data_IF_171595618377
#
_entry.id   IF_171595618377
#
_cell.length_a   1.000
_cell.length_b   1.000
_cell.length_c   1.000
_cell.angle_alpha   90.00
_cell.angle_beta   90.00
_cell.angle_gamma   90.00
#
_symmetry.space_group_name_H-M   'P 1'
#
loop_
_entity.id
_entity.type
_entity.pdbx_description
1 polymer ?
#
# COMPACT_ATOMS: atom_id res chain seq x y z
N UNK A 1 -3.06 20.42 -23.28
CA UNK A 1 -3.12 21.14 -22.00
C UNK A 1 -2.37 20.57 -21.06
N UNK A 2 -1.67 21.62 -20.43
CA UNK A 2 -0.99 21.38 -19.09
C UNK A 2 -1.29 20.99 -18.04
N UNK A 3 -1.69 19.95 -17.36
CA UNK A 3 -2.32 19.83 -16.19
C UNK A 3 -1.44 19.98 -14.99
N UNK A 4 -1.05 21.21 -14.73
CA UNK A 4 -0.40 21.86 -13.61
C UNK A 4 -1.36 21.16 -12.47
N UNK A 5 -0.52 20.21 -12.14
CA UNK A 5 -1.24 19.21 -10.58
C UNK A 5 -0.67 20.38 -9.75
N UNK A 6 -1.65 21.19 -8.55
CA UNK A 6 -0.82 22.10 -7.71
C UNK A 6 -0.11 20.74 -6.81
N UNK A 7 1.14 21.17 -5.98
CA UNK A 7 1.91 20.52 -6.17
C UNK A 7 1.23 20.22 -4.38
N UNK A 8 1.37 19.26 -3.91
CA UNK A 8 0.43 18.59 -3.05
C UNK A 8 1.37 19.22 -1.85
N UNK A 9 0.57 20.00 -0.89
CA UNK A 9 0.97 20.53 0.67
C UNK A 9 1.76 19.37 1.26
N UNK A 10 2.79 20.06 2.31
CA UNK A 10 3.22 19.53 2.67
C UNK A 10 2.80 18.18 4.00
N UNK A 11 1.67 19.21 4.55
CA UNK A 11 0.39 18.21 5.20
C UNK A 11 -0.06 17.05 4.47
N UNK A 12 -0.35 17.22 3.27
CA UNK A 12 -0.43 15.98 2.39
C UNK A 12 0.69 15.11 2.17
N UNK A 13 1.52 15.27 1.70
CA UNK A 13 2.87 14.74 1.46
C UNK A 13 3.12 14.07 2.66
N UNK A 14 3.10 14.38 3.75
CA UNK A 14 3.54 13.78 4.86
C UNK A 14 2.23 12.79 5.53
N UNK A 15 1.06 12.85 5.01
CA UNK A 15 -0.19 11.93 5.13
C UNK A 15 -0.21 10.84 4.28
N UNK A 16 0.40 11.60 3.07
CA UNK A 16 0.42 10.14 1.75
C UNK A 16 1.70 9.11 2.24
N UNK A 17 3.20 9.64 2.86
CA UNK A 17 3.92 9.15 3.13
C UNK A 17 3.56 7.95 4.76
N UNK A 18 2.95 8.15 5.46
CA UNK A 18 2.09 7.48 6.15
C UNK A 18 1.33 6.50 5.67
N UNK A 19 0.81 6.86 4.95
CA UNK A 19 -0.80 5.58 4.50
C UNK A 19 0.36 4.71 3.54
N UNK A 20 1.37 5.25 2.31
CA UNK A 20 2.13 4.40 1.97
C UNK A 20 3.03 3.46 2.85
N UNK A 21 3.59 3.70 4.36
CA UNK A 21 3.96 3.11 5.21
C UNK A 21 3.36 1.97 5.70
N UNK A 22 2.35 2.49 6.15
CA UNK A 22 1.14 1.12 6.50
C UNK A 22 1.17 0.47 5.56
N UNK A 23 0.95 0.30 4.27
CA UNK A 23 0.61 -0.42 3.45
C UNK A 23 1.96 -1.24 2.96
N UNK A 24 2.88 -0.58 3.42
CA UNK A 24 4.67 -1.17 3.11
C UNK A 24 4.72 -2.36 4.09
N UNK A 25 4.38 -1.61 5.30
CA UNK A 25 4.12 -3.10 6.56
C UNK A 25 3.06 -4.12 6.19
N UNK A 26 1.90 -3.70 5.83
CA UNK A 26 0.97 -4.68 5.82
C UNK A 26 1.75 -5.89 4.29
N UNK A 27 2.04 -5.17 3.60
CA UNK A 27 2.73 -6.29 2.12
C UNK A 27 3.59 -6.64 2.41
N UNK A 28 4.28 -6.54 3.54
CA UNK A 28 5.43 -7.51 4.23
C UNK A 28 4.71 -8.28 5.03
N UNK A 29 4.11 -7.91 6.25
CA UNK A 29 3.40 -8.60 6.88
C UNK A 29 2.69 -10.57 5.74
N UNK A 30 1.99 -9.90 4.77
CA UNK A 30 0.97 -10.62 3.89
C UNK A 30 2.19 -11.68 3.03
N UNK A 31 3.10 -11.18 3.10
CA UNK A 31 4.39 -11.90 2.15
C UNK A 31 5.16 -12.61 3.22
N UNK A 32 4.78 -12.71 4.38
CA UNK A 32 5.18 -13.15 5.47
C UNK A 32 4.79 -14.51 6.12
N UNK A 33 3.09 -14.24 6.43
CA UNK A 33 2.18 -14.80 7.16
C UNK A 33 1.54 -16.08 5.91
N UNK A 34 1.60 -15.35 4.71
CA UNK A 34 0.54 -16.04 3.65
C UNK A 34 1.29 -16.77 2.71
N UNK A 35 1.02 -17.66 1.54
CA UNK A 35 1.31 -17.53 0.26
C UNK A 35 1.82 -17.15 -0.64
N UNK A 36 0.82 -15.98 -0.92
CA UNK A 36 0.80 -14.98 -1.49
C UNK A 36 1.83 -13.80 -1.79
N UNK A 37 2.46 -13.40 -2.72
CA UNK A 37 3.51 -12.47 -3.27
C UNK A 37 3.11 -11.31 -3.39
N UNK A 38 3.60 -10.00 -2.90
CA UNK A 38 2.76 -8.65 -2.85
C UNK A 38 3.75 -7.76 -2.83
N UNK A 39 3.66 -7.39 -3.95
CA UNK A 39 4.54 -6.42 -4.62
C UNK A 39 3.74 -4.55 -4.13
N UNK A 40 4.67 -3.91 -3.15
CA UNK A 40 3.73 -2.38 -3.34
C UNK A 40 5.44 -1.83 -3.74
N UNK A 41 4.81 -0.42 -4.85
CA UNK A 41 6.29 0.01 -5.33
C UNK A 41 5.52 1.86 -5.75
N UNK A 42 6.54 2.02 -5.00
CA UNK A 42 6.42 3.52 -5.64
C UNK A 42 8.10 4.40 -6.70
N UNK A 43 7.54 4.54 -7.56
CA UNK A 43 8.01 5.28 -8.44
C UNK A 43 8.39 6.95 -8.66
N UNK A 44 9.24 7.91 -8.45
CA UNK A 44 9.34 8.62 -8.16
C UNK A 44 9.71 9.52 -9.57
N UNK A 45 10.00 8.66 -10.64
CA UNK A 45 10.42 8.84 -12.42
C UNK A 45 9.02 9.26 -13.28
N UNK A 46 7.93 8.33 -12.30
CA UNK A 46 6.38 8.69 -13.02
C UNK A 46 5.33 8.84 -12.22
N UNK A 47 5.79 9.06 -10.59
CA UNK A 47 5.35 9.58 -10.29
C UNK A 47 4.00 8.88 -9.58
N UNK A 48 3.95 7.02 -9.47
CA UNK A 48 3.34 6.23 -9.81
C UNK A 48 3.27 5.41 -8.42
N UNK A 49 2.37 5.17 -7.91
CA UNK A 49 1.90 3.65 -6.72
C UNK A 49 1.23 3.10 -6.83
N UNK A 50 2.11 1.62 -6.82
CA UNK A 50 1.93 0.52 -7.54
C UNK A 50 1.70 -0.71 -6.53
N UNK A 51 0.40 -1.53 -6.30
CA UNK A 51 0.03 -2.79 -5.69
C UNK A 51 -0.39 -3.69 -6.32
N UNK A 52 0.75 -5.03 -6.24
CA UNK A 52 0.05 -6.29 -7.39
C UNK A 52 0.23 -7.32 -6.18
N UNK A 53 -0.56 -8.01 -6.23
CA UNK A 53 -0.85 -9.33 -5.43
C UNK A 53 -0.84 -10.88 -6.65
N UNK A 54 0.22 -11.78 -6.54
CA UNK A 54 0.10 -12.57 -7.19
C UNK A 54 0.39 -13.94 -6.41
N UNK A 55 -0.18 -14.76 -7.09
CA UNK A 55 -0.81 -16.19 -6.39
C UNK A 55 -0.08 -16.88 -5.40
N UNK A 56 0.90 -17.09 -5.77
CA UNK A 56 2.21 -17.28 -4.45
C UNK A 56 3.42 -16.76 -4.41
N UNK A 57 4.44 -16.59 -3.83
CA UNK A 57 6.06 -16.83 -4.10
C UNK A 57 6.65 -17.15 -5.34
N UNK A 58 6.29 -18.48 -5.39
CA UNK A 58 6.71 -19.26 -6.56
C UNK A 58 5.88 -18.94 -7.91
N UNK A 59 4.83 -18.56 -7.72
CA UNK A 59 4.04 -18.38 -9.46
C UNK A 59 3.54 -16.57 -9.22
N UNK A 60 5.31 -15.70 -8.94
CA UNK A 60 4.74 -14.45 -8.77
C UNK A 60 4.93 -13.80 -9.98
N UNK A 61 4.59 -14.55 -11.24
CA UNK A 61 4.16 -13.99 -12.56
C UNK A 61 2.92 -14.17 -12.55
N UNK A 62 1.62 -15.16 -12.12
CA UNK A 62 0.55 -14.89 -11.99
C UNK A 62 0.24 -14.14 -10.94
N UNK A 63 -0.38 -12.80 -12.06
CA UNK A 63 -1.09 -11.82 -11.27
C UNK A 63 -2.57 -12.05 -10.84
N UNK A 64 -3.20 -11.83 -9.56
CA UNK A 64 -4.30 -12.35 -9.24
C UNK A 64 -4.41 -10.46 -9.05
N UNK A 65 -4.62 -9.90 -8.85
CA UNK A 65 -4.86 -8.04 -8.72
C UNK A 65 -3.60 -7.48 -8.92
N UNK A 66 -4.00 -6.32 -9.32
CA UNK A 66 -2.98 -5.31 -9.61
C UNK A 66 -3.56 -3.96 -9.71
N UNK A 67 -3.18 -3.23 -9.54
CA UNK A 67 -3.64 -1.86 -9.38
C UNK A 67 -2.48 -0.65 -8.90
N UNK A 68 -2.83 -0.06 -9.68
CA UNK A 68 -1.98 1.66 -9.75
C UNK A 68 -1.90 3.06 -9.72
N UNK A 69 -1.68 3.52 -9.14
CA UNK A 69 -2.18 5.37 -9.17
C UNK A 69 -0.89 6.33 -9.38
N UNK A 70 -1.12 7.14 -10.26
CA UNK A 70 -0.75 8.07 -10.32
C UNK A 70 -0.83 9.71 -9.80
N UNK A 71 -0.10 9.91 -9.52
CA UNK A 71 -0.50 11.91 -8.42
C UNK A 71 -1.20 13.06 -9.51
N UNK A 72 -0.99 12.83 -10.71
CA UNK A 72 -1.81 13.57 -11.51
C UNK A 72 -3.33 13.41 -11.16
N UNK A 73 -3.87 12.43 -10.77
CA UNK A 73 -4.99 11.48 -10.25
C UNK A 73 -5.44 11.89 -9.28
N UNK A 74 -6.98 12.53 -9.02
CA UNK A 74 -7.49 12.80 -7.99
C UNK A 74 -7.90 11.51 -7.04
N UNK A 75 -8.32 11.87 -5.70
CA UNK A 75 -8.04 10.82 -4.96
C UNK A 75 -7.16 9.90 -4.25
N UNK A 76 -6.44 10.04 -4.82
CA UNK A 76 -4.76 9.28 -4.13
C UNK A 76 -4.63 9.02 -2.90
N UNK A 77 -5.25 10.03 -1.76
CA UNK A 77 -5.78 9.02 -0.36
C UNK A 77 -6.64 8.35 -0.10
N UNK A 78 -7.75 8.38 -0.70
CA UNK A 78 -8.96 7.81 -0.90
C UNK A 78 -8.58 5.74 -1.39
N UNK A 79 -7.97 5.97 -2.30
CA UNK A 79 -7.22 4.69 -3.19
C UNK A 79 -6.21 4.00 -1.99
N UNK A 80 -5.40 4.69 -1.48
CA UNK A 80 -4.32 4.38 -0.44
C UNK A 80 -5.07 3.36 0.71
N UNK A 81 -6.10 4.53 1.07
CA UNK A 81 -6.41 3.84 2.05
C UNK A 81 -7.77 3.09 1.92
N UNK A 82 -7.88 2.53 1.21
CA UNK A 82 -8.44 1.33 0.11
C UNK A 82 -7.57 -0.01 0.07
N UNK A 83 -6.46 0.56 -0.24
CA UNK A 83 -5.42 -0.41 -0.50
C UNK A 83 -5.10 -1.54 1.16
N UNK A 84 -5.04 -0.06 2.03
CA UNK A 84 -5.14 -0.79 3.46
C UNK A 84 -6.07 -1.76 4.12
N UNK A 85 -7.57 -1.33 3.34
CA UNK A 85 -8.22 -2.61 3.75
C UNK A 85 -8.12 -3.59 3.27
N UNK A 86 -8.00 -3.41 1.52
CA UNK A 86 -7.84 -5.03 0.89
C UNK A 86 -6.25 -5.81 1.84
N UNK A 87 -5.48 -5.08 2.44
CA UNK A 87 -4.42 -6.02 3.03
C UNK A 87 -4.79 -7.05 4.21
N UNK A 88 -5.11 -5.82 5.00
CA UNK A 88 -6.00 -6.30 5.92
C UNK A 88 -7.13 -7.24 6.17
N UNK A 89 -8.07 -7.30 4.94
CA UNK A 89 -9.18 -8.44 4.87
C UNK A 89 -8.33 -9.65 4.81
N UNK A 90 -6.84 -9.49 3.19
CA UNK A 90 -6.54 -10.57 3.24
C UNK A 90 -5.69 -11.36 4.20
N UNK A 91 -5.10 -10.54 5.21
CA UNK A 91 -4.92 -11.58 6.34
C UNK A 91 -5.76 -12.01 7.23
N UNK A 92 -6.77 -10.88 7.47
CA UNK A 92 -8.04 -11.66 8.64
C UNK A 92 -8.94 -12.98 7.84
N UNK A 93 -8.60 -13.03 6.61
CA UNK A 93 -9.22 -14.33 5.80
C UNK A 93 -8.41 -15.30 5.87
N UNK A 94 -6.86 -15.05 5.70
CA UNK A 94 -5.71 -15.98 6.01
C UNK A 94 -5.79 -16.69 7.17
N UNK A 95 -6.43 -16.37 7.91
CA UNK A 95 -6.45 -16.69 9.50
C UNK A 95 -5.28 -15.99 10.15
N UNK A 96 -4.77 -14.67 10.07
CA UNK A 96 -3.59 -13.90 10.81
C UNK A 96 -4.44 -12.92 11.54
N UNK A 97 -4.51 -13.43 12.66
CA UNK A 97 -4.44 -12.61 13.75
C UNK A 97 -4.42 -11.15 13.72
N UNK A 98 -5.03 -10.11 12.87
CA UNK A 98 -4.41 -8.49 12.67
C UNK A 98 -4.44 -8.26 14.22
N UNK A 99 -4.86 -8.34 15.19
CA UNK A 99 -5.43 -7.81 16.41
C UNK A 99 -4.10 -7.73 16.94
N UNK A 100 -2.90 -9.00 16.71
CA UNK A 100 -1.80 -9.19 17.40
C UNK A 100 -0.73 -8.30 16.68
N UNK A 101 -1.33 -7.72 15.54
CA UNK A 101 0.33 -6.72 14.89
C UNK A 101 -0.64 -5.05 14.80
N UNK A 102 -1.71 -5.36 15.56
CA UNK A 102 -1.95 -3.63 15.70
C UNK A 102 -1.43 -3.07 16.01
N UNK A 103 -0.49 -2.88 17.42
CA UNK A 103 0.60 -2.02 17.75
C UNK A 103 1.93 -1.66 17.12
N UNK A 104 2.29 -2.54 16.15
CA UNK A 104 3.56 -2.71 15.27
C UNK A 104 3.09 -1.76 14.17
N UNK A 105 1.66 -2.30 13.13
CA UNK A 105 1.01 -1.32 12.58
C UNK A 105 0.71 0.19 12.78
N UNK A 106 0.46 0.15 13.87
CA UNK A 106 0.16 1.98 14.52
C UNK A 106 1.94 2.44 14.37
N UNK A 107 2.56 1.59 15.17
CA UNK A 107 3.72 2.22 16.15
C UNK A 107 4.50 2.98 14.35
N UNK A 108 4.25 1.89 13.13
CA UNK A 108 5.06 2.02 11.94
C UNK A 108 4.75 3.50 10.93
N UNK A 109 2.99 3.59 11.11
CA UNK A 109 2.76 4.77 10.66
C UNK A 109 2.17 5.91 11.69
N UNK A 110 2.85 5.97 12.96
CA UNK A 110 3.38 7.09 13.92
C UNK A 110 4.25 7.54 13.23
N UNK A 111 5.16 7.20 12.84
CA UNK A 111 6.47 7.54 12.49
C UNK A 111 6.52 8.94 11.78
N UNK A 112 7.46 9.68 12.22
CA UNK A 112 7.44 10.96 12.38
C UNK A 112 9.10 11.24 10.93
N UNK A 113 8.49 11.53 9.91
CA UNK A 113 9.06 11.66 8.41
C UNK A 113 9.52 13.22 8.08
#
# INVERSE_FOLDING_TARGET
MSYYTEKASPAEKKRRAKLMAEIGYLAYVVNAETEYCVFFEYSGHVDLIRLEICASKERYNEKIASSDHYSSEDGKEAWLKSKIRHLKHILETGGVDYSRMKRAVYEVASYEF
#
